data_IF_434079694500
#
_entry.id   IF_434079694500
#
_cell.length_a   1.000
_cell.length_b   1.000
_cell.length_c   1.000
_cell.angle_alpha   90.00
_cell.angle_beta   90.00
_cell.angle_gamma   90.00
#
_symmetry.space_group_name_H-M   'P 1'
#
loop_
_entity.id
_entity.type
_entity.pdbx_description
1 polymer ?
#
# COMPACT_ATOMS: atom_id res chain seq x y z
N UNK A 1 -26.13 -13.32 -18.46
CA UNK A 1 -24.41 -12.77 -17.82
C UNK A 1 -24.85 -13.02 -16.50
N UNK A 2 -24.57 -13.62 -15.70
CA UNK A 2 -24.71 -13.45 -14.33
C UNK A 2 -23.48 -11.86 -14.02
N UNK A 3 -24.53 -11.39 -13.24
CA UNK A 3 -23.45 -9.42 -12.38
C UNK A 3 -22.28 -10.77 -11.89
N UNK A 4 -21.04 -10.29 -12.16
CA UNK A 4 -19.86 -10.80 -11.62
C UNK A 4 -19.39 -10.26 -10.35
N UNK A 5 -19.64 -11.43 -9.28
CA UNK A 5 -19.71 -10.96 -7.85
C UNK A 5 -18.54 -10.46 -7.32
N UNK A 6 -18.66 -8.97 -7.18
CA UNK A 6 -17.46 -7.81 -6.84
C UNK A 6 -16.20 -9.09 -5.90
N UNK A 7 -15.02 -8.85 -6.07
CA UNK A 7 -14.44 -9.47 -5.70
C UNK A 7 -13.94 -8.86 -4.12
N UNK A 8 -13.90 -9.26 -3.03
CA UNK A 8 -13.31 -8.88 -1.85
C UNK A 8 -11.82 -8.36 -1.75
N UNK A 9 -11.79 -6.83 -1.28
CA UNK A 9 -11.03 -5.91 -0.89
C UNK A 9 -9.49 -6.53 -0.78
N UNK A 10 -10.03 -7.84 0.00
CA UNK A 10 -8.82 -7.94 0.70
C UNK A 10 -7.77 -9.18 -0.58
N UNK A 11 -8.91 -9.49 -1.43
CA UNK A 11 -8.46 -10.17 -2.58
C UNK A 11 -8.14 -9.63 -4.26
N UNK A 12 -8.31 -7.70 -3.97
CA UNK A 12 -8.35 -6.98 -5.01
C UNK A 12 -6.97 -6.58 -5.31
N UNK A 13 -6.68 -7.09 -6.74
CA UNK A 13 -5.15 -6.23 -7.88
C UNK A 13 -5.51 -5.10 -7.89
N UNK A 14 -4.50 -4.37 -7.36
CA UNK A 14 -4.22 -3.02 -7.44
C UNK A 14 -3.46 -2.40 -6.56
N UNK A 15 -3.20 -0.87 -6.43
CA UNK A 15 -3.07 0.00 -5.90
C UNK A 15 -3.81 0.76 -4.44
N UNK A 16 -3.10 0.68 -3.49
CA UNK A 16 -3.28 1.46 -2.70
C UNK A 16 -2.75 3.05 -2.57
N UNK A 17 -3.52 3.93 -3.04
CA UNK A 17 -2.55 4.96 -3.28
C UNK A 17 -3.30 5.75 -1.56
N UNK A 18 -2.29 6.38 -0.52
CA UNK A 18 -2.53 7.59 0.13
C UNK A 18 -2.89 8.54 -0.02
N UNK A 19 -4.21 9.22 0.83
CA UNK A 19 -4.59 10.77 0.52
C UNK A 19 -3.73 11.55 0.78
N UNK A 20 -2.40 11.49 1.40
CA UNK A 20 -1.66 12.18 1.66
C UNK A 20 -0.05 11.70 1.62
N UNK A 21 0.75 13.08 1.08
CA UNK A 21 2.35 12.60 0.46
C UNK A 21 3.06 12.70 1.39
N UNK A 22 4.42 11.72 1.68
CA UNK A 22 5.23 11.91 2.43
C UNK A 22 6.26 11.12 1.85
N UNK A 23 7.38 11.80 2.46
CA UNK A 23 8.92 11.51 2.00
C UNK A 23 9.59 10.83 3.46
N UNK A 24 10.77 10.39 2.91
CA UNK A 24 11.66 9.87 3.81
C UNK A 24 12.79 10.03 3.38
N UNK A 25 14.10 10.63 3.80
CA UNK A 25 15.25 10.99 2.90
C UNK A 25 14.74 11.40 1.47
N UNK A 26 15.59 10.58 0.62
CA UNK A 26 15.29 10.86 -1.14
C UNK A 26 14.22 10.29 -1.67
N UNK A 27 12.94 9.54 -0.90
CA UNK A 27 12.14 8.83 -1.38
C UNK A 27 11.05 9.52 -0.88
N UNK A 28 9.96 9.15 -1.61
CA UNK A 28 8.36 9.51 -1.66
C UNK A 28 7.66 8.57 -1.95
N UNK A 29 6.92 8.64 -0.72
CA UNK A 29 5.62 7.18 -0.68
C UNK A 29 4.48 7.36 -1.30
N UNK A 30 4.16 6.26 -2.05
CA UNK A 30 3.03 6.22 -3.59
C UNK A 30 2.18 5.65 -3.16
N UNK A 31 2.47 4.42 -2.45
CA UNK A 31 1.63 3.65 -2.24
C UNK A 31 2.20 2.32 -1.82
N UNK A 32 0.68 1.57 -1.52
CA UNK A 32 0.92 -0.50 -2.24
C UNK A 32 0.15 -1.43 -2.94
N UNK A 33 0.74 -2.22 -2.74
CA UNK A 33 0.32 -3.25 -3.71
C UNK A 33 -0.52 -4.58 -2.85
N UNK A 34 -1.32 -5.26 -2.74
CA UNK A 34 -1.84 -6.55 -1.83
C UNK A 34 -1.47 -7.97 -2.70
N UNK A 35 -1.47 -7.38 -4.04
CA UNK A 35 -1.63 -8.99 -4.88
C UNK A 35 -1.46 -8.13 -6.11
N UNK A 36 -1.26 -9.10 -6.98
CA UNK A 36 -0.69 -10.32 -6.69
C UNK A 36 0.69 -10.61 -5.47
N UNK A 37 1.26 -9.60 -5.58
CA UNK A 37 2.51 -9.37 -4.62
C UNK A 37 2.20 -8.12 -3.85
N UNK A 38 2.85 -8.83 -2.30
CA UNK A 38 2.58 -7.54 -1.50
C UNK A 38 4.07 -6.61 -1.40
N UNK A 39 3.40 -4.94 -2.32
CA UNK A 39 4.87 -4.61 -2.22
C UNK A 39 4.15 -3.35 -1.47
N UNK A 40 5.62 -2.17 -0.91
CA UNK A 40 5.16 -0.78 -0.62
C UNK A 40 5.81 -0.19 -2.64
N UNK A 41 5.40 0.51 -2.41
CA UNK A 41 5.95 1.73 -3.79
C UNK A 41 6.32 3.26 -3.50
N UNK A 42 7.95 3.40 -3.30
CA UNK A 42 8.53 4.39 -3.08
C UNK A 42 8.76 5.38 -4.75
N UNK A 43 8.96 6.17 -4.73
CA UNK A 43 9.40 6.99 -5.61
C UNK A 43 10.77 7.76 -5.44
N UNK A 44 12.02 8.05 -5.94
CA UNK A 44 12.85 8.83 -5.87
C UNK A 44 12.48 10.24 -6.40
N UNK A 45 12.90 11.39 -5.09
CA UNK A 45 12.12 12.90 -5.64
C UNK A 45 12.63 13.09 -6.99
N UNK A 46 14.04 12.73 -7.02
CA UNK A 46 14.81 13.50 -8.31
C UNK A 46 14.65 12.96 -9.73
N UNK A 47 14.34 11.89 -9.79
CA UNK A 47 14.39 10.97 -11.15
C UNK A 47 12.78 10.36 -11.19
N UNK A 48 12.21 10.81 -10.51
CA UNK A 48 10.76 9.90 -10.31
C UNK A 48 10.70 8.59 -10.72
N UNK A 49 11.81 7.79 -10.66
CA UNK A 49 11.73 6.60 -10.15
C UNK A 49 10.98 5.80 -9.47
N UNK A 50 10.46 4.78 -10.03
CA UNK A 50 9.33 4.32 -9.01
C UNK A 50 10.57 2.84 -8.59
N UNK A 51 10.53 2.44 -7.05
CA UNK A 51 10.95 1.46 -6.82
C UNK A 51 10.05 0.86 -6.05
N UNK A 52 9.66 -0.35 -6.39
CA UNK A 52 8.58 -1.25 -5.69
C UNK A 52 9.42 -2.07 -4.71
N UNK A 53 9.37 -2.30 -2.75
CA UNK A 53 10.17 -3.21 -2.13
C UNK A 53 9.29 -4.02 -1.61
N UNK A 54 10.20 -5.39 -2.22
CA UNK A 54 8.76 -6.78 -1.66
C UNK A 54 8.77 -7.01 -0.15
N UNK A 55 7.57 -7.21 0.52
CA UNK A 55 7.63 -7.46 1.94
C UNK A 55 7.71 -8.73 2.23
N UNK A 56 8.29 -8.84 3.20
CA UNK A 56 8.75 -9.84 3.58
C UNK A 56 7.98 -10.70 4.72
N UNK A 57 7.08 -9.92 5.83
CA UNK A 57 6.01 -9.83 6.39
C UNK A 57 4.62 -10.06 6.08
N UNK A 58 3.82 -10.45 5.92
CA UNK A 58 2.42 -10.34 5.37
C UNK A 58 1.24 -11.11 6.02
N UNK A 59 0.18 -10.34 6.68
CA UNK A 59 -1.31 -11.06 7.56
C UNK A 59 -2.15 -10.20 6.76
N UNK A 60 -2.83 -9.80 5.66
CA UNK A 60 -3.89 -9.72 4.88
C UNK A 60 -5.26 -10.80 5.42
N UNK A 61 -6.26 -9.93 6.11
CA UNK A 61 -7.75 -10.26 6.49
C UNK A 61 -8.61 -9.27 6.61
N UNK A 62 -9.98 -9.41 6.45
CA UNK A 62 -10.98 -8.09 6.24
C UNK A 62 -10.48 -7.66 7.45
N UNK A 63 -10.37 -7.30 8.95
CA UNK A 63 -10.06 -6.79 10.09
C UNK A 63 -8.48 -6.51 9.70
N UNK A 64 -7.58 -7.05 9.41
CA UNK A 64 -6.34 -6.55 9.37
C UNK A 64 -5.33 -6.93 8.47
N UNK A 65 -4.75 -5.69 8.17
CA UNK A 65 -3.31 -5.51 7.04
C UNK A 65 -2.71 -5.24 7.69
N UNK A 66 -1.26 -6.43 8.19
CA UNK A 66 -0.32 -6.11 8.19
C UNK A 66 0.80 -6.28 7.08
N UNK A 67 1.76 -5.38 6.66
CA UNK A 67 3.12 -5.39 5.77
C UNK A 67 4.20 -5.06 6.55
N UNK A 68 5.28 -6.00 6.61
CA UNK A 68 6.77 -5.65 6.42
C UNK A 68 7.49 -5.72 5.52
N UNK A 69 7.87 -4.45 4.85
CA UNK A 69 9.02 -4.23 4.17
C UNK A 69 10.44 -3.62 4.46
N UNK A 70 11.57 -4.04 4.15
CA UNK A 70 13.05 -3.87 4.26
C UNK A 70 13.98 -4.00 3.10
N UNK A 71 14.12 -2.23 2.92
CA UNK A 71 14.87 -1.50 2.10
C UNK A 71 16.22 -1.37 2.76
N UNK A 72 17.50 -1.38 2.16
CA UNK A 72 18.90 -0.81 2.49
C UNK A 72 18.76 0.60 2.34
N UNK A 73 18.08 1.45 1.99
CA UNK A 73 18.36 2.79 1.06
C UNK A 73 16.93 3.28 2.39
N UNK A 74 15.99 2.75 2.36
CA UNK A 74 14.64 3.85 2.55
C UNK A 74 14.57 2.74 4.61
N UNK A 75 14.78 2.10 4.82
CA UNK A 75 14.50 1.01 6.21
C UNK A 75 13.70 0.11 6.26
N UNK A 76 13.40 0.00 7.64
CA UNK A 76 11.68 -1.08 7.42
C UNK A 76 10.42 -0.19 7.60
N UNK A 77 10.08 -0.22 6.81
CA UNK A 77 8.79 -0.35 6.79
C UNK A 77 7.54 -1.16 6.86
N UNK A 78 6.25 -0.37 8.00
CA UNK A 78 5.20 -1.28 8.02
C UNK A 78 3.88 -0.75 7.54
N UNK A 79 2.78 -1.21 7.48
CA UNK A 79 1.99 -0.91 7.51
C UNK A 79 0.88 -1.11 7.87
N UNK A 80 -0.01 -1.13 9.34
CA UNK A 80 -0.76 -1.51 10.18
C UNK A 80 -1.97 -0.90 10.01
N UNK A 81 -3.09 -1.81 9.55
CA UNK A 81 -4.33 -1.12 8.86
C UNK A 81 -5.23 -2.57 9.11
N UNK A 82 -6.95 -1.98 8.74
CA UNK A 82 -7.75 -3.04 8.06
C UNK A 82 -8.72 -2.18 6.99
N UNK A 83 -8.84 -2.91 5.88
CA UNK A 83 -10.08 -2.80 5.29
C UNK A 83 -11.49 -1.71 6.01
N UNK A 84 -11.87 -0.82 5.25
CA UNK A 84 -12.97 0.18 5.55
C UNK A 84 -14.60 -0.43 4.82
N UNK A 85 -14.15 -1.12 3.37
CA UNK A 85 -15.15 -1.86 2.54
C UNK A 85 -14.77 -3.33 2.72
N UNK A 86 -16.01 -4.12 2.14
CA UNK A 86 -15.78 -5.26 1.90
C UNK A 86 -15.29 -6.28 0.60
N UNK A 87 -15.97 -4.86 -0.15
CA UNK A 87 -15.70 -5.38 -1.71
C UNK A 87 -15.30 -4.52 -2.43
N UNK A 88 -14.31 -5.19 -3.49
CA UNK A 88 -13.87 -4.25 -4.24
C UNK A 88 -14.44 -2.70 -5.22
N UNK A 89 -13.96 -1.78 -4.63
CA UNK A 89 -14.99 -0.59 -5.19
C UNK A 89 -13.83 0.53 -5.99
N UNK A 90 -14.13 0.79 -7.13
CA UNK A 90 -13.26 1.51 -7.89
C UNK A 90 -13.73 3.18 -7.77
N UNK A 91 -14.22 3.65 -6.83
CA UNK A 91 -15.16 5.04 -6.19
C UNK A 91 -13.64 5.95 -6.29
N UNK A 92 -13.50 6.84 -6.65
CA UNK A 92 -12.17 7.47 -6.32
C UNK A 92 -12.04 8.38 -4.92
N UNK A 93 -13.57 8.69 -5.04
CA UNK A 93 -13.71 9.54 -3.59
C UNK A 93 -14.10 8.73 -2.08
N UNK A 94 -13.49 7.33 -2.58
CA UNK A 94 -13.94 6.39 -1.20
C UNK A 94 -12.40 5.85 -0.56
N UNK A 95 -12.06 6.13 0.20
CA UNK A 95 -11.18 5.17 1.27
C UNK A 95 -11.40 3.53 1.43
N UNK A 96 -10.82 3.21 1.13
CA UNK A 96 -11.45 1.61 1.18
C UNK A 96 -10.26 0.85 2.34
N UNK A 97 -9.12 1.18 2.78
CA UNK A 97 -8.16 0.62 3.55
C UNK A 97 -7.57 2.06 4.74
N UNK A 98 -7.57 1.77 5.91
CA UNK A 98 -7.04 2.70 7.32
C UNK A 98 -5.77 2.20 7.75
N UNK A 99 -4.86 2.65 7.48
CA UNK A 99 -3.36 2.27 8.16
C UNK A 99 -3.01 3.64 8.96
N UNK A 100 -1.64 2.62 9.54
CA UNK A 100 -0.57 3.84 9.98
C UNK A 100 0.88 2.86 9.57
N UNK A 101 1.47 4.03 8.49
CA UNK A 101 2.69 3.49 8.15
C UNK A 101 3.50 4.45 8.85
N UNK A 102 4.34 3.01 9.31
CA UNK A 102 5.89 3.74 9.81
C UNK A 102 7.03 3.21 9.35
N UNK A 103 7.97 4.08 9.40
CA UNK A 103 9.61 3.96 8.50
C UNK A 103 10.43 4.23 9.46
N UNK A 104 11.24 3.21 9.86
CA UNK A 104 12.32 2.67 10.77
C UNK A 104 13.62 3.06 9.83
N UNK A 105 14.77 3.18 10.71
CA UNK A 105 16.11 3.09 10.35
C UNK A 105 16.58 1.96 10.36
N UNK A 106 17.76 0.87 9.79
CA UNK A 106 18.18 0.22 10.94
C UNK A 106 18.76 -0.86 11.69
N UNK A 107 18.79 0.65 12.37
CA UNK A 107 18.87 1.33 14.11
C UNK A 107 17.34 0.68 14.87
N UNK A 108 16.15 1.10 14.25
CA UNK A 108 15.47 0.97 14.96
C UNK A 108 14.50 2.92 15.11
N UNK A 109 15.02 3.70 15.14
CA UNK A 109 14.64 4.71 15.32
C UNK A 109 13.35 5.24 14.02
N UNK A 110 12.20 6.14 14.85
CA UNK A 110 11.19 6.03 13.60
C UNK A 110 11.59 7.19 12.78
N UNK A 111 11.67 7.13 11.76
CA UNK A 111 11.71 8.54 10.78
C UNK A 111 10.50 8.93 10.53
N UNK A 112 9.43 8.38 10.40
CA UNK A 112 8.09 8.66 10.10
C UNK A 112 6.97 7.84 10.62
N UNK A 113 5.61 8.53 11.11
CA UNK A 113 4.54 7.54 11.63
C UNK A 113 3.77 8.51 11.73
N UNK A 114 2.98 7.97 10.47
CA UNK A 114 1.05 8.63 10.26
C UNK A 114 0.28 7.73 10.33
N UNK A 115 -0.82 7.89 10.57
CA UNK A 115 -1.95 7.65 10.01
C UNK A 115 -2.92 7.98 8.83
N UNK A 116 -3.29 7.14 7.58
CA UNK A 116 -3.52 8.00 6.33
C UNK A 116 -4.73 6.68 6.16
N UNK A 117 -5.68 7.25 5.19
CA UNK A 117 -6.97 6.32 4.45
C UNK A 117 -6.11 6.26 2.96
N UNK A 118 -6.75 5.14 2.61
CA UNK A 118 -6.11 4.76 1.37
C UNK A 118 -7.17 4.44 0.46
N UNK A 119 -7.25 4.88 -0.89
CA UNK A 119 -7.86 4.87 -2.17
C UNK A 119 -7.73 3.89 -2.52
N UNK A 120 -8.23 2.47 -3.63
CA UNK A 120 -7.77 1.76 -4.44
C UNK A 120 -7.98 1.92 -5.63
N UNK A 121 -7.09 1.83 -6.48
CA UNK A 121 -7.24 1.89 -7.77
C UNK A 121 -6.76 0.50 -8.21
N UNK A 122 -7.85 0.38 -9.41
CA UNK A 122 -7.53 -1.54 -10.26
C UNK A 122 -6.16 -1.43 -10.64
N UNK A 123 -5.57 -2.24 -10.28
CA UNK A 123 -4.56 -2.77 -11.53
C UNK A 123 -4.78 -2.85 -13.25
N UNK A 124 -4.18 -1.89 -13.75
CA UNK A 124 -4.40 -2.19 -15.29
C UNK A 124 -4.59 -3.21 -15.47
N UNK A 125 -5.49 -4.00 -15.82
CA UNK A 125 -5.78 -5.52 -16.51
C UNK A 125 -5.83 -4.36 -18.10
N UNK A 126 -4.14 -4.84 -18.48
CA UNK A 126 -4.05 -5.02 -19.71
C UNK A 126 -5.07 -5.59 -20.73
N UNK A 127 -5.88 -4.68 -21.21
CA UNK A 127 -7.38 -4.86 -22.32
C UNK A 127 -6.01 -5.68 -23.80
N UNK A 128 -6.12 -6.72 -23.78
CA UNK A 128 -5.81 -7.48 -24.91
C UNK A 128 -5.95 -6.43 -26.18
#
# INVERSE_FOLDING_TARGET
MEPRRPALQTDAEGDYVPGYEFTVNRFRFTGFSLRPDALVTFAEITTGTAQPVACLETLIRADTVHLRCDDPQIGTITVDGKFLTRLATDRLDTAVLAAVVTVRTGSGEILYKARDSFKWHPGNSGGA
#
